data_IF_651340299927
#
_entry.id   IF_651340299927
#
_cell.length_a   1.000
_cell.length_b   1.000
_cell.length_c   1.000
_cell.angle_alpha   90.00
_cell.angle_beta   90.00
_cell.angle_gamma   90.00
#
_symmetry.space_group_name_H-M   'P 1'
#
loop_
_entity.id
_entity.type
_entity.pdbx_description
1 polymer ?
#
# COMPACT_ATOMS: atom_id res chain seq x y z
N UNK A 1 10.03 8.47 11.90
CA UNK A 1 10.73 8.06 11.11
C UNK A 1 10.04 7.34 10.15
N UNK A 2 10.33 7.77 8.71
CA UNK A 2 9.86 6.84 7.88
C UNK A 2 10.08 5.24 7.58
N UNK A 3 9.02 4.22 7.26
CA UNK A 3 9.32 3.06 6.65
C UNK A 3 9.54 3.20 5.56
N UNK A 4 9.82 3.89 4.66
CA UNK A 4 10.28 4.16 3.10
C UNK A 4 11.82 4.67 3.41
N UNK A 5 12.72 3.19 3.05
CA UNK A 5 14.20 3.58 3.09
C UNK A 5 14.69 4.27 1.69
N UNK A 6 14.51 4.31 0.69
CA UNK A 6 15.01 5.10 -0.81
C UNK A 6 14.65 6.65 -0.37
N UNK A 7 16.08 7.39 -0.21
CA UNK A 7 16.76 8.41 -0.10
C UNK A 7 15.63 9.01 -1.07
N UNK A 8 15.73 9.12 -2.16
CA UNK A 8 15.17 9.84 -3.52
C UNK A 8 13.69 9.70 -3.33
N UNK A 9 12.73 9.16 -1.98
CA UNK A 9 11.57 9.25 -2.24
C UNK A 9 11.17 10.23 -1.30
N UNK A 10 11.68 11.11 -0.83
CA UNK A 10 11.89 12.45 -0.22
C UNK A 10 12.41 13.31 -0.55
N UNK A 11 11.87 14.71 -0.46
CA UNK A 11 12.51 15.97 -1.00
C UNK A 11 13.03 16.52 -0.29
N UNK A 12 12.94 16.24 1.12
CA UNK A 12 13.84 17.09 1.47
C UNK A 12 15.25 16.19 1.85
N UNK A 13 16.35 16.49 2.44
CA UNK A 13 17.69 15.09 2.10
C UNK A 13 17.42 14.61 3.69
N UNK A 14 16.78 15.09 5.01
CA UNK A 14 16.83 14.33 5.77
C UNK A 14 14.89 14.20 6.44
N UNK A 15 14.24 14.22 5.17
CA UNK A 15 13.03 14.00 5.23
C UNK A 15 12.35 12.73 5.73
N UNK A 16 13.20 11.24 5.53
CA UNK A 16 13.00 10.07 6.23
C UNK A 16 13.07 10.09 7.65
N UNK A 17 13.43 10.95 8.38
CA UNK A 17 13.91 11.51 9.89
C UNK A 17 12.76 12.70 10.47
N UNK A 18 12.64 13.16 9.90
CA UNK A 18 12.27 15.18 9.86
C UNK A 18 10.86 15.10 8.61
N UNK A 19 9.10 14.65 9.64
CA UNK A 19 8.38 14.96 8.44
C UNK A 19 8.11 16.50 8.31
N UNK A 20 8.55 17.39 9.42
CA UNK A 20 8.43 18.30 9.25
C UNK A 20 8.99 19.48 8.03
N UNK A 21 10.44 18.87 7.90
CA UNK A 21 11.59 19.37 6.47
C UNK A 21 10.94 18.56 5.29
N UNK A 22 10.51 17.57 5.54
CA UNK A 22 9.85 17.10 4.28
C UNK A 22 8.48 17.62 3.93
N UNK A 23 7.57 18.06 4.86
CA UNK A 23 6.47 18.88 4.46
C UNK A 23 7.07 19.98 3.72
N UNK A 24 8.08 20.85 4.45
CA UNK A 24 8.27 22.25 4.11
C UNK A 24 9.15 22.24 2.77
N UNK A 25 9.74 21.15 2.37
CA UNK A 25 10.52 20.89 1.18
C UNK A 25 9.10 20.40 0.01
N UNK A 26 8.25 19.84 0.27
CA UNK A 26 6.66 19.48 -0.36
C UNK A 26 6.11 20.78 -0.99
N UNK A 27 5.56 21.63 0.52
CA UNK A 27 4.91 22.98 -0.46
C UNK A 27 6.58 23.81 -0.93
N UNK A 28 7.27 23.81 -0.94
CA UNK A 28 8.11 24.72 -1.52
C UNK A 28 8.11 24.31 -2.49
N UNK A 29 8.31 22.60 -3.27
CA UNK A 29 8.17 22.27 -4.20
C UNK A 29 6.92 22.63 -5.38
N UNK A 30 5.74 22.15 -4.85
CA UNK A 30 4.83 21.96 -5.29
C UNK A 30 4.81 23.84 -5.86
N UNK A 31 5.28 24.76 -4.97
CA UNK A 31 5.41 26.29 -5.69
C UNK A 31 6.39 26.79 -6.88
N UNK A 32 7.23 25.57 -6.78
CA UNK A 32 8.52 25.99 -7.66
C UNK A 32 8.57 24.98 -9.06
N UNK A 33 8.11 23.84 -8.85
CA UNK A 33 8.37 22.70 -9.81
C UNK A 33 7.13 22.20 -9.74
N UNK A 34 5.81 22.07 -10.67
CA UNK A 34 4.80 21.93 -11.70
C UNK A 34 4.66 20.23 -11.43
N UNK A 35 5.64 19.38 -11.98
CA UNK A 35 5.66 18.11 -12.00
C UNK A 35 5.93 17.27 -10.35
N UNK A 36 6.42 17.99 -9.95
CA UNK A 36 6.47 17.45 -8.18
C UNK A 36 4.74 17.08 -8.01
N UNK A 37 4.33 17.50 -8.55
CA UNK A 37 2.66 17.51 -8.09
C UNK A 37 1.79 15.95 -8.95
N UNK A 38 2.73 15.56 -9.78
CA UNK A 38 2.58 14.41 -10.54
C UNK A 38 3.24 13.46 -9.88
N UNK A 39 4.39 13.59 -9.18
CA UNK A 39 5.04 12.61 -8.72
C UNK A 39 4.10 12.15 -7.19
N UNK A 40 3.79 13.19 -6.39
CA UNK A 40 3.24 12.89 -4.90
C UNK A 40 1.57 13.76 -5.16
N UNK A 41 0.84 13.11 -5.99
CA UNK A 41 -0.81 13.59 -5.86
C UNK A 41 -1.37 13.48 -4.36
N UNK A 42 -0.83 12.41 -3.93
CA UNK A 42 -1.66 12.31 -2.56
C UNK A 42 -1.44 13.43 -1.84
N UNK A 43 -0.34 13.58 -1.66
CA UNK A 43 0.28 14.94 -0.70
C UNK A 43 -0.40 16.46 -1.29
N UNK A 44 -0.14 16.54 -2.90
CA UNK A 44 -0.45 17.58 -3.07
C UNK A 44 -2.23 17.66 -3.00
N UNK A 45 -2.92 16.89 -2.97
CA UNK A 45 -4.19 16.42 -2.88
C UNK A 45 -4.64 17.09 -1.25
N UNK A 46 -4.15 16.36 -0.62
CA UNK A 46 -4.00 16.51 1.13
C UNK A 46 -3.54 17.78 1.20
N UNK A 47 -2.80 18.54 0.85
CA UNK A 47 -2.38 19.61 1.52
C UNK A 47 -3.53 20.70 1.07
N UNK A 48 -4.30 20.65 -0.28
CA UNK A 48 -5.25 21.49 -0.53
C UNK A 48 -6.62 21.68 -0.35
N UNK A 49 -7.15 20.43 0.73
CA UNK A 49 -8.26 19.82 1.74
C UNK A 49 -7.35 20.84 3.29
N UNK A 50 -6.25 20.83 3.23
CA UNK A 50 -6.22 21.61 4.57
C UNK A 50 -5.76 23.12 4.22
N UNK A 51 -6.55 23.67 3.09
CA UNK A 51 -6.86 24.98 2.13
C UNK A 51 -5.13 25.89 1.77
N UNK A 52 -4.52 24.93 1.18
CA UNK A 52 -3.15 25.73 1.08
C UNK A 52 -3.94 25.68 -0.47
N UNK A 53 -2.90 26.92 -0.95
CA UNK A 53 -3.03 27.34 -2.25
C UNK A 53 -1.60 27.67 -2.82
N UNK A 54 -1.04 27.08 -4.05
CA UNK A 54 -0.30 26.97 -4.77
C UNK A 54 -0.32 28.06 -6.09
N UNK A 55 1.05 28.53 -6.12
CA UNK A 55 1.32 29.60 -7.24
C UNK A 55 1.54 28.86 -8.33
N UNK A 56 1.67 27.35 -8.41
CA UNK A 56 2.21 27.16 -9.39
C UNK A 56 0.50 26.44 -10.24
N UNK A 57 0.30 26.61 -11.17
CA UNK A 57 -1.41 25.95 -12.01
C UNK A 57 -1.32 24.69 -11.44
N UNK A 58 -2.21 24.19 -11.65
CA UNK A 58 -1.90 22.36 -11.35
C UNK A 58 -1.63 21.84 -13.09
N UNK A 59 -0.32 20.82 -12.57
CA UNK A 59 0.25 20.19 -13.71
C UNK A 59 -0.45 18.87 -14.63
N UNK A 60 -0.52 19.43 -16.15
CA UNK A 60 -0.65 17.82 -16.91
C UNK A 60 0.00 16.60 -16.51
N UNK A 61 -0.56 16.05 -15.96
CA UNK A 61 0.22 14.62 -15.24
C UNK A 61 -0.05 13.14 -16.13
N UNK A 62 0.11 13.26 -17.73
CA UNK A 62 0.10 11.87 -18.47
C UNK A 62 0.14 11.09 -17.94
N UNK A 63 1.37 10.47 -17.61
CA UNK A 63 1.44 9.35 -16.56
C UNK A 63 0.87 9.03 -15.69
N UNK A 64 0.41 9.80 -14.42
CA UNK A 64 -0.57 9.40 -13.79
C UNK A 64 -1.71 9.24 -14.41
N UNK A 65 -2.78 10.45 -15.15
CA UNK A 65 -3.47 9.68 -16.01
C UNK A 65 -3.92 8.63 -16.26
N UNK A 66 -2.96 7.86 -17.45
CA UNK A 66 -2.37 6.91 -18.12
C UNK A 66 -3.44 5.69 -17.21
N UNK A 67 -2.10 5.93 -15.88
CA UNK A 67 -1.99 4.68 -14.96
C UNK A 67 -3.34 4.79 -14.35
N UNK A 68 -3.83 5.87 -13.82
CA UNK A 68 -5.23 5.45 -13.53
C UNK A 68 -6.95 5.23 -14.35
N UNK A 69 -6.48 5.65 -15.50
CA UNK A 69 -7.66 5.11 -17.15
C UNK A 69 -7.29 3.76 -17.13
N UNK A 70 -6.13 2.72 -17.07
CA UNK A 70 -5.80 1.50 -16.57
C UNK A 70 -6.32 0.91 -15.69
N UNK A 71 -6.33 1.17 -14.33
CA UNK A 71 -6.62 0.80 -13.12
C UNK A 71 -8.40 1.07 -13.12
N UNK A 72 -8.33 1.96 -13.30
CA UNK A 72 -10.31 1.76 -13.87
C UNK A 72 -10.77 2.35 -12.36
N UNK A 73 -10.23 2.78 -11.07
CA UNK A 73 -10.58 2.15 -10.16
C UNK A 73 -11.87 3.09 -9.50
N UNK A 74 -13.03 2.45 -9.03
CA UNK A 74 -13.97 2.01 -8.45
C UNK A 74 -13.75 2.28 -7.05
N UNK A 75 -14.11 1.19 -6.58
CA UNK A 75 -13.82 0.96 -5.18
C UNK A 75 -13.02 -0.11 -4.07
N UNK A 76 -12.51 -0.51 -3.62
CA UNK A 76 -10.98 -0.74 -3.08
C UNK A 76 -11.93 -1.81 -2.25
N UNK A 77 -11.42 -2.78 -1.80
CA UNK A 77 -11.23 -4.22 -1.31
C UNK A 77 -10.01 -4.63 -0.59
N UNK A 78 -10.28 -5.21 0.51
CA UNK A 78 -9.12 -6.04 0.99
C UNK A 78 -9.78 -7.62 0.99
N UNK A 79 -8.56 -8.22 0.59
CA UNK A 79 -8.70 -9.36 0.36
C UNK A 79 -7.75 -10.15 1.59
N UNK A 80 -8.30 -10.80 2.17
CA UNK A 80 -7.72 -11.35 2.81
C UNK A 80 -7.63 -13.70 2.17
N UNK A 81 -6.13 -14.03 2.58
CA UNK A 81 -5.96 -15.34 1.90
C UNK A 81 -5.62 -15.96 3.17
N UNK A 82 -6.49 -17.10 3.74
CA UNK A 82 -6.50 -18.16 4.81
C UNK A 82 -4.59 -18.40 4.84
N UNK A 83 -4.19 -18.89 5.96
CA UNK A 83 -2.48 -19.21 6.70
C UNK A 83 -2.29 -20.25 5.46
N UNK A 84 -1.23 -20.36 5.35
CA UNK A 84 -0.24 -21.36 4.66
C UNK A 84 0.87 -22.17 5.60
N UNK A 85 0.86 -23.04 6.13
CA UNK A 85 1.76 -23.70 6.39
C UNK A 85 3.15 -24.17 6.52
N UNK A 86 3.35 -24.14 4.78
CA UNK A 86 4.48 -24.31 3.87
C UNK A 86 5.49 -23.31 3.81
N UNK A 87 5.18 -21.96 4.38
CA UNK A 87 5.49 -20.44 4.38
C UNK A 87 5.60 -19.71 5.44
N UNK A 88 6.86 -19.96 6.10
CA UNK A 88 6.75 -19.49 7.96
C UNK A 88 6.17 -17.52 7.10
N UNK A 89 6.46 -16.77 6.44
CA UNK A 89 6.15 -15.45 6.07
C UNK A 89 4.16 -15.50 5.84
N UNK A 90 3.57 -16.33 5.81
CA UNK A 90 2.34 -17.03 5.39
C UNK A 90 1.54 -17.50 6.30
N UNK A 91 1.91 -17.92 7.37
CA UNK A 91 1.61 -18.45 8.40
C UNK A 91 0.06 -18.63 9.04
N UNK A 92 0.22 -16.82 9.22
CA UNK A 92 -1.20 -15.99 9.67
C UNK A 92 -2.24 -15.95 8.25
N UNK A 93 -1.68 -15.91 7.18
CA UNK A 93 -2.38 -15.13 6.39
C UNK A 93 -1.76 -14.56 5.46
N UNK A 94 -2.24 -13.83 4.53
CA UNK A 94 -1.39 -12.86 4.16
C UNK A 94 -3.00 -11.99 3.66
N UNK A 95 -2.56 -10.16 3.38
CA UNK A 95 -3.15 -9.81 2.88
C UNK A 95 -3.19 -8.95 1.52
N UNK A 96 -4.07 -8.06 0.95
CA UNK A 96 -3.82 -7.94 -0.70
C UNK A 96 -4.84 -6.18 -0.62
N UNK A 97 -4.76 -5.55 -1.27
CA UNK A 97 -5.72 -4.94 -1.68
C UNK A 97 -5.84 -4.80 -3.01
N UNK A 98 -7.32 -4.94 -3.54
CA UNK A 98 -7.94 -5.04 -4.61
C UNK A 98 -8.53 -4.14 -5.10
N UNK A 99 -8.53 -3.44 -6.10
CA UNK A 99 -9.00 -2.48 -6.93
C UNK A 99 -9.66 -2.68 -7.88
N UNK A 100 -10.79 -2.76 -7.63
CA UNK A 100 -12.43 -2.58 -8.35
C UNK A 100 -12.83 -1.98 -9.13
N UNK A 101 -12.26 -2.35 -10.34
CA UNK A 101 -13.20 -1.74 -11.55
C UNK A 101 -14.73 -1.33 -11.39
N UNK A 102 -15.78 -1.05 -12.14
CA UNK A 102 -16.76 -0.59 -12.16
C UNK A 102 -17.46 -1.90 -12.08
N UNK A 103 -18.67 -1.69 -11.15
CA UNK A 103 -19.54 -2.68 -11.08
C UNK A 103 -20.58 -3.55 -12.13
N UNK A 104 -20.17 -3.19 -13.20
CA UNK A 104 -20.56 -3.71 -14.78
C UNK A 104 -19.63 -4.20 -15.23
N UNK A 105 -18.41 -4.76 -14.73
CA UNK A 105 -17.19 -5.40 -15.42
C UNK A 105 -17.68 -6.76 -14.85
N UNK A 106 -17.68 -7.28 -15.97
CA UNK A 106 -18.37 -9.05 -16.17
C UNK A 106 -16.70 -9.57 -15.13
N UNK A 107 -15.85 -9.46 -15.38
CA UNK A 107 -15.00 -9.75 -14.95
C UNK A 107 -14.09 -9.63 -14.14
N UNK A 108 -14.19 -9.80 -12.65
CA UNK A 108 -13.83 -9.16 -11.54
C UNK A 108 -12.19 -9.72 -11.38
N UNK A 109 -11.95 -10.73 -11.85
CA UNK A 109 -10.22 -11.01 -12.09
C UNK A 109 -9.15 -10.45 -12.95
N UNK A 110 -9.94 -9.48 -13.62
CA UNK A 110 -8.64 -8.59 -14.48
C UNK A 110 -8.80 -7.58 -13.88
N UNK A 111 -9.13 -7.24 -12.56
CA UNK A 111 -9.13 -6.19 -11.69
C UNK A 111 -7.47 -6.30 -11.09
N UNK A 112 -7.18 -4.83 -10.55
CA UNK A 112 -5.59 -5.02 -10.21
C UNK A 112 -5.95 -5.07 -9.00
N UNK A 113 -4.43 -5.59 -8.26
CA UNK A 113 -4.52 -5.91 -6.73
C UNK A 113 -3.15 -5.43 -6.59
N UNK A 114 -2.99 -4.73 -5.16
CA UNK A 114 -1.54 -4.39 -4.54
C UNK A 114 -1.39 -5.26 -3.89
N UNK A 115 0.04 -5.94 -3.89
CA UNK A 115 0.49 -6.73 -2.92
C UNK A 115 1.83 -5.90 -2.12
N UNK A 116 1.79 -6.17 -0.84
CA UNK A 116 3.08 -6.15 -0.30
C UNK A 116 4.10 -7.08 0.07
N UNK A 117 5.03 -7.26 -0.33
CA UNK A 117 5.42 -8.56 -0.17
C UNK A 117 7.97 -8.44 -0.29
N UNK A 118 8.22 -9.56 0.76
CA UNK A 118 9.32 -9.12 0.56
C UNK A 118 10.25 -9.60 -0.51
N UNK A 119 11.41 -9.00 -0.87
CA UNK A 119 11.85 -9.51 -2.54
C UNK A 119 12.85 -10.52 -1.75
N UNK A 120 13.14 -12.01 -1.64
CA UNK A 120 13.55 -12.72 -1.39
C UNK A 120 13.77 -13.53 -2.55
N UNK A 121 15.85 -13.86 -2.93
CA UNK A 121 16.07 -14.83 -3.91
C UNK A 121 15.58 -16.42 -4.02
N UNK A 122 15.38 -16.52 -5.34
CA UNK A 122 14.81 -17.90 -5.44
C UNK A 122 15.64 -19.08 -4.93
N UNK A 123 16.63 -19.07 -4.33
CA UNK A 123 17.22 -20.45 -3.55
C UNK A 123 18.29 -19.95 -2.24
N UNK A 124 17.23 -18.98 -1.01
CA UNK A 124 17.50 -18.78 -0.29
C UNK A 124 17.60 -20.38 0.87
N UNK A 125 18.45 -19.92 1.90
CA UNK A 125 18.43 -21.39 2.82
C UNK A 125 17.25 -21.23 3.79
N UNK A 126 16.66 -21.95 4.16
CA UNK A 126 15.31 -21.90 5.54
C UNK A 126 15.82 -21.48 6.29
N UNK A 127 16.89 -21.46 6.98
CA UNK A 127 16.92 -21.05 8.23
C UNK A 127 17.71 -19.31 7.93
N UNK A 128 18.51 -19.19 7.02
CA UNK A 128 18.83 -17.63 6.62
C UNK A 128 17.39 -17.03 6.50
N UNK A 129 16.67 -17.78 5.66
CA UNK A 129 15.30 -16.95 5.44
C UNK A 129 14.35 -16.39 6.48
N UNK A 130 14.18 -17.18 7.32
CA UNK A 130 13.50 -17.37 8.90
C UNK A 130 14.39 -16.10 9.58
N UNK A 131 15.63 -15.93 9.34
CA UNK A 131 16.74 -15.40 10.45
C UNK A 131 16.86 -13.57 9.83
N UNK A 132 16.42 -13.47 8.95
CA UNK A 132 16.39 -12.10 7.90
C UNK A 132 14.68 -11.86 7.95
N UNK A 133 14.01 -12.56 7.64
CA UNK A 133 12.48 -12.55 7.84
C UNK A 133 12.53 -11.90 9.66
N UNK A 134 12.85 -12.34 10.31
CA UNK A 134 12.76 -11.91 11.88
C UNK A 134 13.31 -10.71 12.22
N UNK A 135 14.54 -10.77 11.78
CA UNK A 135 15.33 -9.47 11.87
C UNK A 135 15.54 -7.86 10.51
N UNK A 136 14.34 -8.05 9.95
CA UNK A 136 14.85 -7.38 8.65
C UNK A 136 15.74 -7.55 7.67
N UNK A 137 16.09 -8.49 7.51
CA UNK A 137 17.14 -8.68 6.39
C UNK A 137 16.84 -8.95 5.19
N UNK A 138 15.65 -8.25 4.48
CA UNK A 138 14.87 -8.09 3.08
C UNK A 138 14.91 -6.95 2.74
N UNK A 139 14.47 -6.60 1.90
CA UNK A 139 13.97 -5.21 1.21
C UNK A 139 12.84 -6.21 0.91
N UNK A 140 11.66 -5.26 0.88
CA UNK A 140 10.26 -5.47 0.10
C UNK A 140 9.42 -4.05 -0.17
N UNK A 141 8.22 -3.92 -1.16
CA UNK A 141 7.44 -3.20 -1.65
C UNK A 141 5.92 -3.51 -2.18
N UNK A 142 5.44 -2.62 -2.09
CA UNK A 142 4.84 -2.65 -2.93
C UNK A 142 4.50 -2.98 -4.53
N UNK A 143 3.80 -4.14 -5.18
CA UNK A 143 3.81 -4.26 -6.41
C UNK A 143 2.04 -4.41 -7.06
N UNK A 144 1.92 -3.92 -8.02
CA UNK A 144 0.35 -3.77 -8.51
C UNK A 144 0.65 -5.29 -9.78
N UNK A 145 -0.34 -6.19 -9.78
CA UNK A 145 -0.80 -6.68 -10.79
C UNK A 145 -2.63 -7.74 -10.87
N UNK A 146 -2.51 -8.35 -11.89
CA UNK A 146 -3.94 -8.47 -11.71
C UNK A 146 -4.19 -9.91 -11.12
N UNK A 147 -5.46 -9.07 -10.40
CA UNK A 147 -6.02 -10.13 -9.52
C UNK A 147 -6.04 -11.63 -9.53
N UNK A 148 -6.58 -12.04 -10.85
CA UNK A 148 -6.17 -13.79 -11.39
C UNK A 148 -4.74 -14.32 -11.17
N UNK A 149 -3.95 -13.42 -10.88
CA UNK A 149 -2.49 -14.22 -10.55
C UNK A 149 -2.37 -14.92 -9.07
N UNK A 150 -3.29 -13.61 -8.04
CA UNK A 150 -3.08 -14.34 -6.74
C UNK A 150 -4.26 -15.19 -6.51
N UNK A 151 -5.28 -14.75 -7.50
CA UNK A 151 -6.29 -16.34 -7.28
C UNK A 151 -5.89 -17.60 -7.75
N UNK A 152 -4.98 -17.08 -8.83
CA UNK A 152 -4.45 -18.87 -9.29
C UNK A 152 -3.08 -19.20 -8.27
N UNK A 153 -2.56 -18.37 -7.66
CA UNK A 153 -1.41 -18.80 -6.81
C UNK A 153 -1.95 -19.43 -5.61
N UNK A 154 -2.58 -18.27 -4.80
CA UNK A 154 -3.06 -18.96 -3.75
C UNK A 154 -4.67 -20.03 -3.71
N UNK A 155 -5.65 -19.32 -4.56
CA UNK A 155 -6.71 -20.62 -4.71
C UNK A 155 -6.83 -21.58 -5.39
N UNK A 156 -5.79 -21.57 -6.14
CA UNK A 156 -5.67 -23.02 -7.36
C UNK A 156 -4.27 -23.85 -6.62
N UNK A 157 -2.90 -23.44 -6.53
CA UNK A 157 -1.69 -24.04 -5.96
C UNK A 157 -2.04 -23.98 -4.95
N UNK A 158 -1.50 -22.84 -4.12
CA UNK A 158 -1.76 -23.28 -2.39
C UNK A 158 -2.82 -23.77 -1.73
N UNK A 159 -4.19 -23.77 -2.37
CA UNK A 159 -5.42 -24.41 -1.77
C UNK A 159 -6.14 -23.16 -0.84
N UNK A 160 -5.73 -22.02 -0.23
CA UNK A 160 -6.09 -21.43 0.39
C UNK A 160 -7.68 -20.80 -0.23
N UNK A 161 -8.29 -20.30 1.20
CA UNK A 161 -9.60 -19.36 0.95
C UNK A 161 -9.21 -18.13 0.85
N UNK A 162 -9.91 -17.56 0.01
CA UNK A 162 -10.16 -16.06 0.13
C UNK A 162 -11.06 -15.30 0.34
N UNK A 163 -10.94 -14.36 1.25
CA UNK A 163 -12.26 -13.29 1.48
C UNK A 163 -11.93 -12.15 1.22
N UNK A 164 -12.96 -11.68 0.19
CA UNK A 164 -12.85 -10.54 -0.01
C UNK A 164 -13.87 -8.99 0.82
N UNK A 165 -13.10 -8.03 1.21
CA UNK A 165 -14.31 -6.96 2.15
C UNK A 165 -14.35 -5.66 1.41
N UNK A 166 -15.13 -5.80 0.61
CA UNK A 166 -15.08 -4.26 -0.29
C UNK A 166 -15.21 -3.44 0.97
N UNK A 167 -14.34 -2.10 0.52
CA UNK A 167 -13.97 -0.66 2.00
C UNK A 167 -15.56 0.05 1.61
N UNK A 168 -16.22 0.99 2.49
CA UNK A 168 -17.54 1.15 1.88
C UNK A 168 -16.16 3.42 2.37
N UNK A 169 -16.36 3.09 1.24
CA UNK A 169 -14.98 4.47 0.61
C UNK A 169 -16.24 5.22 -0.22
N UNK A 170 -15.82 6.55 -0.27
CA UNK A 170 -16.50 7.49 -0.94
C UNK A 170 -15.65 7.35 -2.17
N UNK A 171 -15.66 8.52 -3.24
CA UNK A 171 -14.92 8.89 -4.53
C UNK A 171 -13.23 9.34 -4.23
N UNK A 172 -13.44 10.57 -3.41
CA UNK A 172 -12.52 11.23 -2.66
C UNK A 172 -11.69 10.34 -2.11
N UNK A 173 -11.56 9.56 -1.50
CA UNK A 173 -11.31 8.40 -0.66
C UNK A 173 -10.39 7.12 -1.43
N UNK A 174 -11.70 7.12 -2.46
CA UNK A 174 -10.49 6.19 -3.70
C UNK A 174 -9.55 6.18 -4.36
N UNK A 175 -9.95 7.75 -4.68
CA UNK A 175 -9.31 9.05 -5.55
C UNK A 175 -7.99 8.91 -4.38
N UNK A 176 -7.85 9.25 -3.15
CA UNK A 176 -6.69 9.43 -2.65
C UNK A 176 -5.34 7.91 -2.44
N UNK A 177 -6.59 6.90 -1.98
CA UNK A 177 -5.46 6.01 -2.05
C UNK A 177 -4.59 5.50 -3.46
N UNK A 178 -5.65 5.77 -4.24
CA UNK A 178 -4.93 5.49 -5.77
C UNK A 178 -3.91 6.80 -6.07
N UNK A 179 -4.11 8.20 -5.64
CA UNK A 179 -2.71 8.82 -5.53
C UNK A 179 -1.69 8.21 -4.59
N UNK A 180 -2.11 7.78 -3.44
CA UNK A 180 -0.83 7.66 -2.56
C UNK A 180 -0.62 6.05 -3.23
N UNK A 181 -0.82 5.18 -3.80
CA UNK A 181 -0.27 3.92 -4.15
C UNK A 181 0.32 4.38 -5.39
N UNK A 182 0.38 5.55 -6.52
CA UNK A 182 1.27 5.61 -7.03
C UNK A 182 2.50 6.46 -6.58
N UNK A 183 2.71 6.76 -5.34
CA UNK A 183 3.58 7.72 -4.64
C UNK A 183 4.45 6.41 -4.28
N UNK A 184 4.03 5.16 -4.04
CA UNK A 184 4.81 4.56 -2.66
C UNK A 184 5.15 3.16 -4.35
N UNK A 185 4.53 2.69 -4.95
CA UNK A 185 4.74 1.78 -5.87
C UNK A 185 6.20 2.19 -6.46
N UNK A 186 6.43 0.77 -6.43
CA UNK A 186 8.13 0.85 -6.35
C UNK A 186 9.16 1.37 -5.40
N UNK A 187 8.19 1.95 -4.32
CA UNK A 187 9.26 2.21 -3.20
C UNK A 187 9.91 0.94 -2.17
N UNK A 188 10.78 1.38 -1.59
CA UNK A 188 11.30 0.39 -0.95
C UNK A 188 11.24 0.70 0.51
N UNK A 189 11.20 -0.54 1.13
CA UNK A 189 10.90 -0.76 2.56
C UNK A 189 11.96 -2.20 3.22
N UNK A 190 12.10 -2.15 4.37
CA UNK A 190 12.43 -3.00 5.15
C UNK A 190 11.41 -4.25 5.56
N UNK A 191 11.45 -5.45 5.71
CA UNK A 191 10.41 -6.44 6.05
C UNK A 191 10.68 -6.99 6.87
N UNK A 192 9.64 -7.19 7.96
CA UNK A 192 9.81 -8.11 9.07
C UNK A 192 8.79 -8.96 9.41
N UNK A 193 8.52 -10.35 9.43
CA UNK A 193 7.59 -10.96 9.07
C UNK A 193 6.36 -10.80 10.23
N UNK A 194 6.90 -10.34 11.31
CA UNK A 194 6.29 -10.10 12.86
C UNK A 194 5.16 -8.76 12.64
N UNK A 195 5.75 -7.86 12.57
CA UNK A 195 5.29 -6.44 12.70
C UNK A 195 4.92 -5.92 11.36
N UNK A 196 6.42 -5.52 10.67
CA UNK A 196 5.90 -4.91 9.65
C UNK A 196 5.76 -5.54 8.36
N UNK A 197 5.04 -6.34 8.31
CA UNK A 197 4.46 -7.28 7.49
C UNK A 197 3.63 -6.44 6.41
N UNK A 198 3.20 -7.74 5.58
CA UNK A 198 2.17 -6.92 4.48
C UNK A 198 0.47 -6.14 5.22
N UNK A 199 -0.14 -7.14 6.57
CA UNK A 199 -0.88 -6.60 7.13
C UNK A 199 -0.82 -5.42 7.36
N UNK A 200 0.37 -4.87 8.50
CA UNK A 200 0.52 -3.35 8.87
C UNK A 200 0.86 -2.53 7.43
N UNK A 201 1.21 -3.00 6.38
CA UNK A 201 1.61 -1.83 5.71
C UNK A 201 0.69 -1.59 4.50
N UNK A 202 -0.51 -2.50 4.40
CA UNK A 202 -1.60 -2.13 4.12
C UNK A 202 -2.76 -1.83 5.20
N UNK A 203 -3.29 -2.00 5.87
CA UNK A 203 -3.57 -1.29 7.20
C UNK A 203 -3.73 0.03 7.49
N UNK A 204 -2.04 0.82 6.83
CA UNK A 204 -1.73 1.66 7.40
C UNK A 204 -1.96 2.53 6.07
N UNK A 205 -2.33 1.86 4.64
CA UNK A 205 -3.27 2.67 3.86
C UNK A 205 -4.50 3.21 3.85
N UNK A 206 -5.48 2.50 4.83
CA UNK A 206 -6.64 2.25 5.00
C UNK A 206 -6.66 3.10 6.00
N UNK A 207 -5.49 3.26 7.47
CA UNK A 207 -6.14 4.01 8.35
C UNK A 207 -5.78 5.78 7.78
N UNK A 208 -5.05 5.98 6.52
CA UNK A 208 -4.97 7.06 6.26
C UNK A 208 -6.87 7.87 6.03
N UNK A 209 -7.32 6.50 5.38
CA UNK A 209 -8.98 7.63 5.24
C UNK A 209 -9.55 7.27 6.16
N UNK A 210 -9.71 6.48 7.26
CA UNK A 210 -10.84 6.05 8.41
C UNK A 210 -10.13 6.99 9.93
N UNK A 211 -9.04 7.34 9.64
CA UNK A 211 -8.53 8.15 10.58
C UNK A 211 -8.53 6.99 12.06
N UNK A 212 -9.11 5.91 12.13
CA UNK A 212 -9.08 5.35 12.93
C UNK A 212 -7.65 4.05 12.91
N UNK A 213 -6.52 3.98 13.98
CA UNK A 213 -5.96 2.67 14.45
C UNK A 213 -6.25 1.59 14.13
N UNK A 214 -6.35 0.67 12.96
CA UNK A 214 -5.90 -0.85 12.56
C UNK A 214 -4.88 -1.79 13.28
N UNK A 215 -3.86 -0.79 13.50
CA UNK A 215 -2.76 -1.34 13.66
C UNK A 215 -2.36 -0.99 15.54
N UNK A 216 -1.64 -1.87 16.44
CA UNK A 216 -1.93 -1.40 17.51
C UNK A 216 -0.68 -1.22 18.16
N UNK A 217 -0.17 0.21 18.73
CA UNK A 217 1.31 0.42 18.71
C UNK A 217 1.46 -0.92 20.04
N UNK A 218 0.52 -1.62 21.01
CA UNK A 218 1.06 -2.31 21.91
C UNK A 218 1.42 -3.57 21.80
N UNK A 219 0.87 -4.04 20.69
CA UNK A 219 1.19 -5.63 19.73
C UNK A 219 2.33 -5.39 19.01
N UNK A 220 3.26 -6.60 19.68
CA UNK A 220 4.26 -7.16 18.79
C UNK A 220 4.09 -8.12 17.45
N UNK A 221 3.00 -7.98 16.91
CA UNK A 221 2.11 -8.64 15.92
C UNK A 221 1.40 -8.24 15.47
N UNK A 222 1.53 -8.27 14.14
CA UNK A 222 0.55 -7.38 13.32
C UNK A 222 -0.41 -8.63 12.15
N UNK A 223 -1.47 -9.52 12.31
CA UNK A 223 -1.88 -10.91 11.79
C UNK A 223 -3.18 -10.76 10.83
N UNK A 224 -3.04 -10.56 9.43
CA UNK A 224 -4.05 -9.87 8.73
C UNK A 224 -5.76 -10.35 9.28
N UNK A 225 -6.10 -11.67 10.13
CA UNK A 225 -7.47 -11.93 10.69
C UNK A 225 -7.49 -10.68 11.39
N UNK A 226 -6.88 -9.68 12.29
CA UNK A 226 -6.99 -9.25 13.38
C UNK A 226 -7.38 -7.67 12.76
N UNK A 227 -7.35 -7.25 11.46
CA UNK A 227 -7.24 -5.72 10.68
C UNK A 227 -8.71 -5.81 10.36
N UNK A 228 -9.09 -7.47 10.26
CA UNK A 228 -10.52 -7.05 9.61
C UNK A 228 -11.63 -7.12 10.34
N UNK A 229 -11.42 -7.43 12.02
CA UNK A 229 -11.64 -7.77 13.23
C UNK A 229 -12.36 -5.94 13.58
N UNK A 230 -11.15 -5.46 13.50
CA UNK A 230 -10.91 -3.90 13.67
C UNK A 230 -11.65 -2.92 12.51
N UNK A 231 -11.57 -3.26 11.48
CA UNK A 231 -12.24 -2.75 10.42
C UNK A 231 -13.99 -2.91 10.94
N UNK A 232 -14.21 -4.03 11.25
CA UNK A 232 -15.96 -4.51 11.62
C UNK A 232 -16.55 -3.59 12.72
N UNK A 233 -15.70 -3.08 13.55
CA UNK A 233 -15.70 -2.30 15.12
C UNK A 233 -15.27 -1.40 14.69
N UNK A 234 -14.29 -0.16 13.79
CA UNK A 234 -14.60 0.90 13.32
C UNK A 234 -15.58 1.65 12.26
N UNK A 235 -16.55 0.53 11.52
CA UNK A 235 -17.48 1.06 10.84
C UNK A 235 -18.87 0.77 11.50
#
# INVERSE_FOLDING_TARGET
ISYITNASFFIADNGRNDPVAELKATIHAFNSQPLMQCRYPSRYQWLKEQGLTFSMPAAECPKLQQWREQQAIHSVSLVFASGYMSNPASLYGHLLLKLNRSTESKNKLLDYSINYGAHVPDNENGLVYILKGLFGGYKAGFSDQLFYRHQHNYGEIELRDLWEYTLNLNERDVAFIANHLWEILGTEFDYYFADENCAFHLAQIVELIIGDQLTSESSPWVIPATIFSRLNSAT
#
